data_IF_386260977483
#
_entry.id   IF_386260977483
#
_cell.length_a   1.000
_cell.length_b   1.000
_cell.length_c   1.000
_cell.angle_alpha   90.00
_cell.angle_beta   90.00
_cell.angle_gamma   90.00
#
_symmetry.space_group_name_H-M   'P 1'
#
loop_
_entity.id
_entity.type
_entity.pdbx_description
1 polymer ?
#
# COMPACT_ATOMS: atom_id res chain seq x y z
N UNK A 1 -47.58 64.05 -29.22
CA UNK A 1 -46.70 63.84 -28.34
C UNK A 1 -47.85 63.86 -26.96
N UNK A 2 -47.71 63.20 -25.67
CA UNK A 2 -48.56 62.76 -24.96
C UNK A 2 -49.85 62.06 -25.06
N UNK A 3 -49.63 60.62 -24.82
CA UNK A 3 -50.76 60.09 -24.95
C UNK A 3 -51.15 59.09 -23.49
N UNK A 4 -52.42 59.29 -22.83
CA UNK A 4 -53.01 58.12 -21.81
C UNK A 4 -52.70 58.12 -20.36
N UNK A 5 -53.76 57.98 -19.61
CA UNK A 5 -54.09 57.67 -18.36
C UNK A 5 -54.09 56.13 -18.15
N UNK A 6 -53.39 55.58 -17.67
CA UNK A 6 -54.40 53.98 -16.90
C UNK A 6 -54.65 54.48 -15.48
N UNK A 7 -55.23 54.35 -14.88
CA UNK A 7 -56.36 53.80 -13.39
C UNK A 7 -55.26 52.35 -12.85
N UNK A 8 -55.65 52.73 -11.46
CA UNK A 8 -55.06 51.38 -10.59
C UNK A 8 -56.27 50.79 -10.57
N UNK A 9 -55.65 49.34 -10.98
CA UNK A 9 -56.68 48.14 -10.47
C UNK A 9 -55.92 46.95 -9.34
N UNK A 10 -56.36 47.17 -8.22
CA UNK A 10 -56.26 46.10 -6.98
C UNK A 10 -56.31 44.74 -8.04
N UNK A 11 -55.50 43.60 -7.91
CA UNK A 11 -55.49 42.24 -8.17
C UNK A 11 -55.01 41.80 -6.50
N UNK A 12 -56.21 41.31 -5.92
CA UNK A 12 -56.22 40.18 -4.77
C UNK A 12 -55.93 39.25 -5.88
N UNK A 13 -55.13 38.12 -5.23
CA UNK A 13 -55.27 36.96 -5.70
C UNK A 13 -54.41 35.82 -4.79
N UNK A 14 -54.55 35.39 -3.75
CA UNK A 14 -54.09 34.16 -3.03
C UNK A 14 -53.18 33.88 -2.81
N UNK A 15 -53.15 34.11 -1.19
CA UNK A 15 -52.11 33.45 0.07
C UNK A 15 -52.78 32.65 -0.13
N UNK A 16 -52.91 31.38 -0.05
CA UNK A 16 -52.86 30.18 0.77
C UNK A 16 -52.46 28.81 -0.02
N UNK A 17 -51.42 28.57 -0.56
CA UNK A 17 -51.06 27.34 -1.88
C UNK A 17 -48.94 27.50 -1.07
N UNK A 18 -48.94 27.57 -0.06
CA UNK A 18 -47.55 27.60 0.16
C UNK A 18 -46.90 26.96 1.59
N UNK A 19 -47.95 26.23 2.40
CA UNK A 19 -47.64 25.52 3.74
C UNK A 19 -47.71 23.66 3.81
N UNK A 20 -48.28 23.32 3.18
CA UNK A 20 -48.45 21.79 2.59
C UNK A 20 -47.33 20.98 2.13
N UNK A 21 -46.42 21.38 1.36
CA UNK A 21 -45.16 20.95 0.70
C UNK A 21 -43.45 21.17 1.88
N UNK A 22 -43.69 21.47 2.92
CA UNK A 22 -42.60 21.32 4.06
C UNK A 22 -42.50 20.42 4.91
N UNK A 23 -43.37 19.55 4.76
CA UNK A 23 -43.20 17.95 5.89
C UNK A 23 -42.46 16.88 4.98
N UNK A 24 -42.35 17.00 3.73
CA UNK A 24 -41.77 16.08 3.24
C UNK A 24 -40.36 16.39 3.26
N UNK A 25 -39.29 17.05 3.64
CA UNK A 25 -38.14 17.61 4.02
C UNK A 25 -37.28 15.97 4.90
N UNK A 26 -36.10 15.86 3.93
CA UNK A 26 -35.45 14.68 4.42
C UNK A 26 -34.96 15.17 5.79
N UNK A 27 -34.82 16.25 6.28
CA UNK A 27 -34.35 16.32 7.36
C UNK A 27 -35.55 15.81 8.82
N UNK A 28 -36.74 15.38 8.42
CA UNK A 28 -38.31 14.86 9.06
C UNK A 28 -37.99 13.59 9.26
N UNK A 29 -36.92 12.66 8.32
CA UNK A 29 -36.94 10.79 8.34
C UNK A 29 -36.38 10.42 9.78
N UNK A 30 -36.38 9.52 10.34
CA UNK A 30 -36.36 8.68 11.46
C UNK A 30 -34.78 8.81 11.19
N UNK A 31 -33.67 8.69 11.88
CA UNK A 31 -31.93 8.42 11.77
C UNK A 31 -32.19 7.05 10.82
N UNK A 32 -32.36 6.08 11.60
CA UNK A 32 -32.82 4.84 10.85
C UNK A 32 -33.27 4.42 9.07
N UNK A 33 -33.78 5.35 8.84
CA UNK A 33 -34.22 5.50 7.78
C UNK A 33 -32.94 6.16 6.45
N UNK A 34 -32.86 6.76 7.29
CA UNK A 34 -31.59 8.16 6.50
C UNK A 34 -30.50 6.83 6.79
N UNK A 35 -30.04 6.29 7.53
CA UNK A 35 -28.70 5.63 7.43
C UNK A 35 -29.21 4.68 6.65
N UNK A 36 -29.62 3.55 6.65
CA UNK A 36 -30.72 2.67 5.34
C UNK A 36 -30.50 3.34 4.21
N UNK A 37 -30.83 4.50 3.75
CA UNK A 37 -30.91 5.21 2.65
C UNK A 37 -29.82 5.40 2.44
N UNK A 38 -28.39 5.73 3.30
CA UNK A 38 -26.86 5.93 3.19
C UNK A 38 -26.41 4.66 2.64
N UNK A 39 -26.99 3.27 3.15
CA UNK A 39 -26.44 2.16 3.55
C UNK A 39 -26.19 1.77 1.33
N UNK A 40 -27.20 2.38 0.75
CA UNK A 40 -27.06 2.14 -0.60
C UNK A 40 -26.09 3.37 -1.50
N UNK A 41 -25.63 4.64 -0.65
CA UNK A 41 -24.56 5.38 -1.22
C UNK A 41 -23.18 4.89 -1.13
N UNK A 42 -22.25 5.10 -1.61
CA UNK A 42 -20.84 5.25 -1.62
C UNK A 42 -20.27 5.91 -0.18
N UNK A 43 -19.74 5.28 0.38
CA UNK A 43 -19.45 5.78 1.29
C UNK A 43 -18.80 7.49 1.69
N UNK A 44 -17.51 7.22 0.59
CA UNK A 44 -16.51 8.46 0.22
C UNK A 44 -17.73 9.69 -0.59
N UNK A 45 -19.20 9.16 -0.67
CA UNK A 45 -19.80 10.07 -1.09
C UNK A 45 -20.77 10.77 0.29
N UNK A 46 -21.10 9.97 1.02
CA UNK A 46 -21.44 10.53 2.38
C UNK A 46 -20.48 11.16 3.23
N UNK A 47 -18.87 10.61 3.71
CA UNK A 47 -18.34 11.50 4.03
C UNK A 47 -17.81 12.64 4.19
N UNK A 48 -17.88 12.71 2.36
CA UNK A 48 -17.33 14.36 1.45
C UNK A 48 -18.65 14.78 0.90
N UNK A 49 -19.72 14.26 0.73
CA UNK A 49 -20.37 15.41 -0.05
C UNK A 49 -22.12 15.67 1.33
N UNK A 50 -22.12 14.51 1.66
CA UNK A 50 -23.50 14.51 2.18
C UNK A 50 -23.21 14.65 3.56
N UNK A 51 -22.48 14.54 4.24
CA UNK A 51 -22.03 15.23 5.73
C UNK A 51 -21.57 16.80 5.60
N UNK A 52 -21.27 17.47 4.67
CA UNK A 52 -21.52 18.68 4.33
C UNK A 52 -22.89 19.68 3.66
N UNK A 53 -23.94 19.12 3.73
CA UNK A 53 -25.15 19.03 3.04
C UNK A 53 -26.30 20.17 3.74
N UNK A 54 -25.88 19.76 5.26
CA UNK A 54 -26.85 20.34 6.24
C UNK A 54 -25.93 19.56 7.97
N UNK A 55 -26.46 20.50 8.33
CA UNK A 55 -26.01 20.17 10.25
C UNK A 55 -26.55 18.84 10.82
N UNK A 56 -27.66 18.80 10.36
CA UNK A 56 -28.06 17.35 10.99
C UNK A 56 -27.57 16.15 10.38
N UNK A 57 -27.32 16.33 9.19
CA UNK A 57 -26.32 14.87 8.06
C UNK A 57 -25.03 15.11 9.08
N UNK A 58 -24.36 16.26 8.99
CA UNK A 58 -22.81 16.23 9.89
C UNK A 58 -22.91 15.35 11.05
N UNK A 59 -23.65 16.25 12.26
CA UNK A 59 -24.07 15.40 13.39
C UNK A 59 -24.20 13.90 13.29
N UNK A 60 -25.27 13.43 12.22
CA UNK A 60 -25.34 11.90 12.55
C UNK A 60 -24.24 11.18 12.24
N UNK A 61 -23.66 11.83 10.52
CA UNK A 61 -22.46 10.97 10.42
C UNK A 61 -21.15 11.07 11.01
N UNK A 62 -20.63 12.20 11.47
CA UNK A 62 -19.81 12.52 12.57
C UNK A 62 -19.66 11.36 13.83
N UNK A 63 -21.01 10.20 14.13
CA UNK A 63 -20.63 9.18 14.91
C UNK A 63 -20.05 8.02 14.51
N UNK A 64 -19.11 7.91 14.93
CA UNK A 64 -18.33 6.45 14.48
C UNK A 64 -18.83 5.48 14.60
N UNK A 65 -19.82 4.90 15.48
CA UNK A 65 -20.97 4.25 15.45
C UNK A 65 -21.15 3.66 14.37
N UNK A 66 -21.60 4.61 13.42
CA UNK A 66 -22.28 4.42 12.11
C UNK A 66 -21.26 3.86 11.12
N UNK A 67 -20.16 4.11 11.24
CA UNK A 67 -18.84 3.56 10.30
C UNK A 67 -18.58 2.13 10.48
N UNK A 68 -18.44 1.90 12.19
CA UNK A 68 -17.94 0.68 12.64
C UNK A 68 -18.90 0.01 11.70
N UNK A 69 -20.47 -0.16 12.33
CA UNK A 69 -21.80 -0.50 11.87
C UNK A 69 -21.73 -0.98 10.49
N UNK A 70 -21.48 -0.03 9.21
CA UNK A 70 -20.91 -0.14 8.38
C UNK A 70 -19.81 -1.51 8.08
N UNK A 71 -18.62 -1.16 8.07
CA UNK A 71 -17.53 -2.09 8.00
C UNK A 71 -18.56 -3.10 8.65
N UNK A 72 -18.50 -3.67 9.86
CA UNK A 72 -19.43 -4.89 10.39
C UNK A 72 -20.32 -5.60 9.63
N UNK A 73 -21.09 -4.97 8.84
CA UNK A 73 -22.01 -5.84 7.42
C UNK A 73 -21.53 -5.86 6.74
N UNK A 74 -20.62 -5.22 6.06
CA UNK A 74 -19.48 -5.79 4.99
C UNK A 74 -18.49 -6.85 5.44
N UNK A 75 -18.13 -7.03 6.62
CA UNK A 75 -17.05 -8.07 6.74
C UNK A 75 -17.71 -8.60 8.20
N UNK A 76 -17.99 -10.09 8.53
CA UNK A 76 -18.08 -10.35 9.70
C UNK A 76 -16.96 -10.80 10.24
N UNK A 77 -15.63 -10.14 10.01
CA UNK A 77 -15.28 -9.75 11.26
C UNK A 77 -14.27 -8.53 11.63
N UNK A 78 -13.83 -8.33 12.91
CA UNK A 78 -12.67 -7.31 13.51
C UNK A 78 -12.21 -6.45 12.72
N UNK A 79 -12.65 -5.16 12.29
CA UNK A 79 -11.78 -4.03 12.38
C UNK A 79 -11.51 -2.98 12.94
N UNK A 80 -10.29 -1.85 12.87
CA UNK A 80 -9.08 -2.82 12.19
C UNK A 80 -8.34 -4.02 13.22
N UNK A 81 -7.43 -4.69 12.40
CA UNK A 81 -7.22 -6.16 12.41
C UNK A 81 -6.30 -6.08 13.83
N UNK A 82 -5.64 -5.31 14.43
CA UNK A 82 -5.39 -5.36 15.64
C UNK A 82 -6.30 -3.76 15.98
N UNK A 83 -6.81 -3.77 17.46
CA UNK A 83 -6.53 -2.75 17.94
C UNK A 83 -6.00 -1.74 18.07
N UNK A 84 -6.68 0.00 17.54
CA UNK A 84 -5.91 1.34 17.51
C UNK A 84 -5.19 1.77 18.96
N UNK A 85 -4.44 1.78 19.07
CA UNK A 85 -3.69 2.58 20.58
C UNK A 85 -4.24 4.05 21.13
N UNK A 86 -4.37 5.06 19.68
CA UNK A 86 -5.28 5.86 20.21
C UNK A 86 -6.13 6.44 19.44
N UNK A 87 -7.24 5.97 19.85
CA UNK A 87 -8.78 5.94 19.55
C UNK A 87 -9.02 7.31 18.67
N UNK A 88 -8.80 8.71 19.14
CA UNK A 88 -9.05 9.66 18.65
C UNK A 88 -8.64 9.97 17.37
N UNK A 89 -7.24 9.15 16.96
CA UNK A 89 -6.21 9.78 16.12
C UNK A 89 -6.83 8.83 14.59
N UNK A 90 -7.68 8.08 15.27
CA UNK A 90 -8.16 7.11 13.77
C UNK A 90 -9.56 7.28 12.85
N UNK A 91 -9.52 7.57 12.10
CA UNK A 91 -10.63 8.28 11.28
C UNK A 91 -11.33 7.08 10.12
N UNK A 92 -12.55 6.51 11.10
CA UNK A 92 -13.13 5.74 10.51
C UNK A 92 -13.99 6.03 9.75
N UNK A 93 -14.53 7.24 9.55
CA UNK A 93 -15.24 7.37 8.00
C UNK A 93 -14.10 7.28 7.06
N UNK A 94 -12.80 7.57 7.11
CA UNK A 94 -11.65 7.60 5.82
C UNK A 94 -11.37 5.98 5.60
N UNK A 95 -11.31 5.36 6.59
CA UNK A 95 -11.30 3.79 7.11
C UNK A 95 -12.00 3.23 6.09
N UNK A 96 -13.85 3.38 6.19
CA UNK A 96 -14.69 2.61 5.94
C UNK A 96 -14.91 3.29 4.25
N UNK A 97 -15.18 4.50 3.75
CA UNK A 97 -14.53 4.46 2.25
C UNK A 97 -13.56 4.03 1.44
N UNK A 98 -12.30 4.07 2.14
CA UNK A 98 -11.28 3.32 1.89
C UNK A 98 -11.49 1.51 1.14
N UNK A 99 -12.06 1.00 2.54
CA UNK A 99 -12.30 -0.37 2.34
C UNK A 99 -13.22 -0.81 0.88
N UNK A 100 -14.36 0.54 1.34
CA UNK A 100 -15.45 0.13 0.51
C UNK A 100 -14.66 0.43 -1.38
N UNK A 101 -14.29 1.56 -1.69
CA UNK A 101 -13.45 1.82 -2.44
C UNK A 101 -12.46 1.06 -3.27
N UNK A 102 -11.65 0.31 -2.47
CA UNK A 102 -11.06 -1.09 -2.90
C UNK A 102 -11.70 -2.28 -3.10
N UNK A 103 -12.57 -2.54 -2.47
CA UNK A 103 -13.75 -3.89 -2.46
C UNK A 103 -14.18 -3.84 -3.80
N UNK A 104 -14.82 -2.16 -3.92
CA UNK A 104 -15.67 -2.42 -5.50
C UNK A 104 -15.08 -2.46 -6.54
N UNK A 105 -13.28 -1.75 -6.75
CA UNK A 105 -12.80 -1.64 -7.55
C UNK A 105 -12.19 -2.81 -8.06
N UNK A 106 -11.75 -3.38 -7.02
CA UNK A 106 -10.82 -4.78 -7.21
C UNK A 106 -11.95 -6.03 -7.02
N UNK A 107 -13.72 -5.75 -6.75
CA UNK A 107 -14.43 -6.70 -7.12
C UNK A 107 -14.77 -6.53 -8.99
N UNK A 108 -15.04 -5.50 -9.32
CA UNK A 108 -15.52 -4.67 -10.62
C UNK A 108 -13.91 -4.86 -11.42
N UNK A 109 -12.82 -5.19 -11.34
CA UNK A 109 -11.90 -4.97 -12.14
C UNK A 109 -11.57 -4.70 -12.97
N UNK A 110 -12.42 -5.37 -13.79
CA UNK A 110 -12.54 -5.70 -16.00
C UNK A 110 -13.21 -4.27 -15.99
N UNK A 111 -13.96 -3.82 -15.15
CA UNK A 111 -14.46 -2.76 -15.59
C UNK A 111 -13.56 -1.34 -15.31
N UNK A 112 -13.04 -1.68 -13.69
CA UNK A 112 -12.87 -0.12 -12.94
C UNK A 112 -11.31 -0.33 -13.45
N UNK A 113 -10.54 -1.06 -14.14
CA UNK A 113 -8.90 -1.43 -14.38
C UNK A 113 -8.69 -1.49 -15.27
N UNK A 114 -7.73 -0.67 -15.77
CA UNK A 114 -6.81 -1.17 -16.92
C UNK A 114 -5.55 -1.35 -16.86
N UNK A 115 -5.85 -2.51 -17.38
CA UNK A 115 -4.41 -3.48 -17.62
C UNK A 115 -3.06 -2.86 -18.64
N UNK A 116 -2.00 -2.78 -18.45
CA UNK A 116 -0.91 -2.41 -19.38
C UNK A 116 0.17 -2.87 -19.22
N UNK A 117 0.57 -3.64 -19.95
CA UNK A 117 2.04 -4.55 -20.17
C UNK A 117 3.14 -3.43 -20.30
N UNK A 118 4.12 -3.55 -19.74
CA UNK A 118 5.57 -2.54 -20.01
C UNK A 118 6.71 -3.66 -20.64
N UNK A 119 6.67 -3.63 -21.54
CA UNK A 119 7.39 -5.40 -22.43
C UNK A 119 8.74 -4.50 -23.45
N UNK A 120 9.58 -5.33 -23.72
CA UNK A 120 10.45 -5.36 -24.54
C UNK A 120 11.53 -4.63 -24.43
N UNK A 121 11.75 -4.28 -23.19
CA UNK A 121 12.98 -3.21 -22.66
C UNK A 121 14.23 -4.16 -22.04
N UNK A 122 13.45 -4.61 -20.79
CA UNK A 122 14.46 -5.52 -20.21
C UNK A 122 14.55 -6.74 -20.55
N UNK A 123 15.50 -7.59 -20.93
CA UNK A 123 15.54 -8.53 -21.50
C UNK A 123 16.20 -9.43 -20.19
N UNK A 124 16.20 -9.36 -19.08
CA UNK A 124 15.80 -10.78 -17.85
C UNK A 124 14.88 -9.94 -16.79
N UNK A 125 14.83 -11.20 -15.60
CA UNK A 125 13.18 -10.77 -14.77
C UNK A 125 13.52 -9.47 -14.00
N UNK A 126 12.50 -8.89 -14.15
CA UNK A 126 12.19 -7.80 -12.91
C UNK A 126 12.33 -7.91 -11.57
N UNK A 127 13.18 -7.63 -10.69
CA UNK A 127 13.05 -8.50 -9.38
C UNK A 127 12.17 -7.18 -8.45
N UNK A 128 12.56 -5.56 -8.83
CA UNK A 128 12.36 -4.79 -8.19
C UNK A 128 11.08 -3.83 -9.31
N UNK A 129 10.32 -3.45 -8.45
CA UNK A 129 9.11 -2.57 -8.72
C UNK A 129 8.72 -1.59 -8.11
N UNK A 130 8.75 -0.04 -8.19
CA UNK A 130 8.39 0.95 -7.15
C UNK A 130 7.46 2.09 -7.65
N UNK A 131 6.49 2.43 -7.18
CA UNK A 131 5.17 3.58 -7.49
C UNK A 131 5.98 4.72 -7.13
N UNK A 132 6.22 5.83 -7.66
CA UNK A 132 7.12 7.07 -7.25
C UNK A 132 5.46 8.27 -7.51
N UNK A 133 5.49 9.42 -7.01
CA UNK A 133 4.85 10.61 -6.97
C UNK A 133 3.24 10.03 -7.50
N UNK A 134 2.83 9.98 -6.81
CA UNK A 134 1.58 9.35 -6.28
C UNK A 134 0.69 8.27 -7.88
N UNK A 135 1.99 7.35 -7.69
CA UNK A 135 1.65 6.42 -8.64
C UNK A 135 1.67 6.73 -10.52
N UNK A 136 2.15 8.07 -10.59
CA UNK A 136 2.59 8.31 -12.01
C UNK A 136 3.60 8.21 -12.80
N UNK A 137 4.96 7.63 -11.80
CA UNK A 137 5.90 6.86 -12.33
C UNK A 137 5.81 6.04 -11.81
N UNK A 138 6.63 4.62 -12.58
CA UNK A 138 6.67 3.63 -12.24
C UNK A 138 8.33 3.23 -12.64
N UNK A 139 9.12 2.69 -11.83
CA UNK A 139 10.39 1.74 -11.86
C UNK A 139 10.48 1.08 -12.00
N UNK A 140 11.23 0.11 -12.53
CA UNK A 140 11.47 -1.00 -12.66
C UNK A 140 13.18 -1.17 -12.90
N UNK A 141 13.88 -2.24 -12.07
CA UNK A 141 14.95 -2.75 -11.85
C UNK A 141 14.93 -4.60 -12.24
N UNK A 142 16.04 -4.86 -13.06
CA UNK A 142 16.27 -6.28 -13.63
C UNK A 142 17.76 -6.75 -13.34
N UNK A 143 17.47 -7.75 -14.20
CA UNK A 143 18.89 -9.03 -13.54
C UNK A 143 19.87 -8.10 -14.67
N UNK A 144 19.39 -7.64 -15.66
CA UNK A 144 19.52 -6.98 -16.37
C UNK A 144 20.75 -5.86 -16.32
N UNK A 145 20.72 -5.47 -14.96
CA UNK A 145 21.48 -4.41 -14.34
C UNK A 145 21.35 -3.14 -14.84
N UNK A 146 19.84 -2.80 -15.46
CA UNK A 146 19.23 -1.71 -15.75
C UNK A 146 18.25 -0.91 -15.06
N UNK A 147 17.81 0.14 -14.76
CA UNK A 147 16.82 0.54 -14.18
C UNK A 147 16.38 1.40 -15.18
N UNK A 148 15.02 1.45 -15.48
CA UNK A 148 14.35 1.99 -16.11
C UNK A 148 13.24 2.70 -15.61
N UNK A 149 12.49 3.56 -15.90
CA UNK A 149 11.35 5.03 -15.32
C UNK A 149 10.79 4.86 -16.92
N UNK A 150 9.05 4.85 -15.94
CA UNK A 150 7.72 4.85 -17.21
C UNK A 150 6.81 5.59 -16.45
N UNK A 151 6.44 6.58 -17.28
CA UNK A 151 5.54 7.55 -17.26
C UNK A 151 3.60 6.75 -17.60
N UNK A 152 3.25 6.37 -16.52
CA UNK A 152 2.42 5.95 -16.58
C UNK A 152 0.97 6.43 -17.06
N UNK A 153 0.83 7.98 -16.88
CA UNK A 153 0.19 8.88 -18.02
C UNK A 153 0.04 8.81 -19.21
N UNK A 154 1.50 8.71 -19.68
CA UNK A 154 2.22 8.64 -21.19
C UNK A 154 1.49 7.04 -21.47
N UNK A 155 1.95 6.05 -20.81
CA UNK A 155 1.14 5.14 -20.88
C UNK A 155 0.00 4.38 -21.13
N UNK A 156 -1.10 5.25 -20.42
CA UNK A 156 -2.04 5.33 -20.36
C UNK A 156 -2.97 5.42 -21.84
N UNK A 157 -2.57 6.50 -22.67
CA UNK A 157 -3.00 6.89 -23.94
C UNK A 157 -2.16 6.01 -25.16
N UNK A 158 -1.31 5.42 -24.93
CA UNK A 158 -0.21 4.17 -26.07
C UNK A 158 -1.04 2.88 -26.16
N UNK A 159 -1.01 2.78 -27.41
CA UNK A 159 -0.73 0.95 -27.62
C UNK A 159 0.85 0.28 -27.32
N UNK A 160 1.67 0.91 -27.35
CA UNK A 160 2.88 0.37 -27.25
C UNK A 160 3.80 1.23 -26.19
N UNK A 161 3.65 1.20 -24.83
CA UNK A 161 4.18 2.33 -23.75
C UNK A 161 5.57 2.43 -24.03
N UNK A 162 6.18 3.38 -24.29
CA UNK A 162 7.65 3.68 -24.56
C UNK A 162 8.25 4.18 -23.19
N UNK A 163 9.49 3.71 -22.75
CA UNK A 163 9.71 4.46 -21.33
C UNK A 163 10.54 5.47 -21.35
N UNK A 164 10.09 6.30 -20.12
CA UNK A 164 10.66 8.11 -20.45
C UNK A 164 12.21 7.56 -20.16
N UNK A 165 12.28 7.01 -19.60
CA UNK A 165 14.35 6.72 -19.46
C UNK A 165 14.53 5.52 -18.70
N UNK A 166 15.43 5.11 -19.66
CA UNK A 166 16.21 3.87 -19.44
C UNK A 166 18.12 4.64 -18.96
N UNK A 167 18.26 3.47 -18.15
CA UNK A 167 19.47 3.78 -17.01
C UNK A 167 20.55 2.47 -17.38
N UNK A 168 20.93 2.56 -18.34
CA UNK A 168 21.74 1.59 -18.75
C UNK A 168 22.66 1.10 -17.68
N UNK A 169 22.98 0.29 -17.17
CA UNK A 169 24.43 -0.17 -16.23
C UNK A 169 24.00 0.91 -15.04
N UNK A 170 22.83 0.52 -14.73
CA UNK A 170 23.07 1.53 -13.28
C UNK A 170 23.27 0.77 -12.15
N UNK A 171 23.63 -0.52 -12.44
CA UNK A 171 24.62 -1.01 -11.50
C UNK A 171 25.60 -2.11 -11.83
N UNK A 172 26.46 -2.97 -11.71
CA UNK A 172 27.14 -3.61 -11.72
C UNK A 172 26.75 -5.49 -11.53
N UNK A 173 25.43 -5.56 -11.01
CA UNK A 173 24.78 -6.82 -10.20
C UNK A 173 23.23 -6.43 -10.47
N UNK A 174 22.69 -7.54 -10.50
CA UNK A 174 21.09 -7.31 -10.67
C UNK A 174 20.77 -6.40 -9.53
N UNK A 175 19.26 -5.76 -9.79
CA UNK A 175 18.94 -4.85 -9.02
C UNK A 175 17.95 -5.23 -8.84
N UNK A 176 17.90 -6.03 -7.27
CA UNK A 176 17.35 -6.05 -6.46
C UNK A 176 15.41 -6.41 -5.01
N UNK A 177 16.25 -5.05 -5.19
CA UNK A 177 14.48 -3.97 -4.26
C UNK A 177 14.97 -2.05 -4.58
N UNK A 178 13.98 -2.35 -4.79
CA UNK A 178 13.91 -0.41 -4.73
C UNK A 178 13.26 0.40 -4.07
N UNK A 179 13.21 1.52 -3.48
CA UNK A 179 12.80 2.03 -2.14
C UNK A 179 12.55 3.67 -2.12
N UNK A 180 11.54 4.10 -2.04
CA UNK A 180 10.97 5.94 -2.43
C UNK A 180 11.55 6.18 -0.58
N UNK A 181 11.74 7.18 -0.95
CA UNK A 181 12.30 7.76 0.63
C UNK A 181 12.48 9.47 0.00
N UNK A 182 11.69 10.52 0.51
CA UNK A 182 11.91 11.70 0.62
C UNK A 182 11.81 12.32 -0.84
N UNK A 183 11.18 11.72 -2.14
CA UNK A 183 11.13 12.19 -3.22
C UNK A 183 12.60 11.04 -4.04
N UNK A 184 13.70 10.89 -3.58
CA UNK A 184 14.16 10.06 -3.86
C UNK A 184 14.65 8.32 -3.82
N UNK A 185 14.87 8.00 -4.84
CA UNK A 185 15.06 6.31 -5.51
C UNK A 185 16.01 6.21 -4.87
N UNK A 186 15.42 5.03 -4.10
CA UNK A 186 17.34 3.94 -3.50
C UNK A 186 17.19 2.70 -4.19
N UNK A 187 18.14 2.22 -4.97
CA UNK A 187 18.07 1.18 -5.61
C UNK A 187 19.17 0.33 -4.88
N UNK A 188 18.97 -1.02 -4.74
CA UNK A 188 19.97 -2.11 -3.59
C UNK A 188 20.53 -3.00 -4.97
N UNK A 189 21.67 -3.65 -4.90
CA UNK A 189 21.88 -4.30 -5.88
C UNK A 189 23.27 -5.45 -4.85
N UNK A 190 23.15 -6.32 -6.20
CA UNK A 190 24.19 -7.65 -5.89
C UNK A 190 25.36 -6.71 -6.13
N UNK A 191 26.00 -5.89 -6.91
CA UNK A 191 26.67 -5.11 -7.04
C UNK A 191 27.65 -4.80 -5.01
N UNK A 192 26.77 -5.05 -4.39
CA UNK A 192 27.24 -4.37 -2.79
C UNK A 192 26.99 -3.42 -2.66
N UNK A 193 26.42 -2.19 -3.52
CA UNK A 193 25.87 -1.21 -3.63
C UNK A 193 24.87 -0.75 -3.44
N UNK A 194 24.17 0.49 -2.63
CA UNK A 194 23.01 0.89 -2.70
C UNK A 194 22.94 2.02 -3.68
N UNK A 195 22.24 2.75 -4.87
CA UNK A 195 22.67 4.00 -4.92
C UNK A 195 21.24 4.72 -4.92
N UNK A 196 21.61 6.67 -4.91
CA UNK A 196 20.30 7.17 -4.46
C UNK A 196 20.48 7.68 -5.97
N UNK A 197 19.05 8.29 -6.59
CA UNK A 197 18.70 8.76 -7.92
C UNK A 197 17.91 10.22 -7.40
N UNK A 198 18.08 10.80 -8.18
CA UNK A 198 17.64 11.75 -8.65
C UNK A 198 16.57 11.68 -9.14
N UNK A 199 15.05 11.72 -9.14
CA UNK A 199 13.99 11.27 -9.91
C UNK A 199 13.93 12.70 -10.95
N UNK A 200 14.28 13.83 -10.62
CA UNK A 200 13.94 14.86 -12.04
C UNK A 200 14.71 15.19 -13.15
N UNK A 201 16.36 14.34 -12.81
CA UNK A 201 17.73 14.59 -13.57
C UNK A 201 17.32 12.76 -14.57
N UNK A 202 17.30 12.16 -13.28
CA UNK A 202 17.38 10.15 -14.13
C UNK A 202 18.80 9.89 -13.40
N UNK A 203 19.83 11.11 -13.12
CA UNK A 203 21.03 10.83 -12.15
C UNK A 203 21.54 10.18 -11.15
N UNK A 204 22.60 9.79 -11.17
CA UNK A 204 22.92 9.05 -9.76
C UNK A 204 23.24 10.20 -9.04
N UNK A 205 23.04 10.01 -7.54
CA UNK A 205 23.67 10.95 -6.37
C UNK A 205 24.00 10.85 -5.43
N UNK A 206 23.73 9.40 -4.88
CA UNK A 206 24.56 8.93 -3.66
C UNK A 206 25.48 7.57 -4.04
N UNK A 207 26.22 7.13 -3.64
CA UNK A 207 26.57 5.97 -3.33
C UNK A 207 26.92 5.04 -2.39
N UNK A 208 26.44 3.94 -1.40
CA UNK A 208 26.37 3.46 -0.30
C UNK A 208 27.17 2.05 -0.36
N UNK A 209 28.21 2.02 0.20
CA UNK A 209 29.40 0.67 -0.05
C UNK A 209 29.14 -0.31 0.97
N UNK A 210 28.26 -1.29 0.67
CA UNK A 210 27.77 -2.11 1.70
C UNK A 210 28.34 -3.81 1.73
N UNK A 211 29.87 -3.54 1.44
CA UNK A 211 30.63 -4.76 1.46
C UNK A 211 30.17 -6.14 0.74
N UNK A 212 29.02 -6.27 0.67
CA UNK A 212 28.17 -7.82 0.20
C UNK A 212 27.01 -6.93 -0.18
N UNK A 213 26.57 -8.10 -0.98
CA UNK A 213 25.64 -7.93 -1.63
C UNK A 213 24.20 -7.28 -1.33
N UNK A 214 23.42 -6.06 -1.54
CA UNK A 214 22.05 -5.73 -0.79
C UNK A 214 20.57 -6.04 -1.25
N UNK A 215 19.75 -6.97 -0.59
CA UNK A 215 18.65 -7.44 -0.70
C UNK A 215 17.63 -6.92 0.02
N UNK A 216 17.96 -5.81 1.05
CA UNK A 216 16.43 -4.92 1.51
C UNK A 216 16.85 -3.81 1.67
N UNK A 217 16.24 -3.00 1.91
CA UNK A 217 16.45 -1.58 2.49
C UNK A 217 15.21 -1.29 2.81
N UNK A 218 15.16 0.10 3.74
CA UNK A 218 14.06 0.40 4.48
C UNK A 218 14.34 1.67 5.02
N UNK A 219 13.82 2.62 5.08
CA UNK A 219 14.19 4.45 5.20
C UNK A 219 13.36 4.83 6.01
N UNK A 220 14.18 5.75 6.64
CA UNK A 220 13.54 6.55 7.83
C UNK A 220 14.09 7.73 7.58
N UNK A 221 14.11 9.61 8.12
CA UNK A 221 14.10 10.66 7.89
C UNK A 221 15.61 10.33 8.37
N UNK A 222 15.73 9.69 9.45
CA UNK A 222 17.60 10.45 10.20
C UNK A 222 18.07 8.75 9.68
N UNK A 223 17.81 7.48 9.18
CA UNK A 223 18.78 6.20 8.47
C UNK A 223 17.64 5.19 7.81
N UNK A 224 18.65 5.08 6.83
CA UNK A 224 18.52 4.22 5.99
C UNK A 224 19.23 2.79 6.55
N UNK A 225 18.12 1.81 6.23
CA UNK A 225 18.69 0.45 6.73
C UNK A 225 18.88 -0.70 5.88
N UNK A 226 20.05 -0.99 5.37
CA UNK A 226 19.99 -2.23 4.70
C UNK A 226 20.28 -3.39 5.44
N UNK A 227 19.47 -4.89 4.52
CA UNK A 227 20.07 -6.10 4.74
C UNK A 227 20.57 -6.55 3.51
N UNK A 228 21.39 -7.52 4.06
CA UNK A 228 22.90 -8.31 3.00
C UNK A 228 22.55 -9.66 3.55
N UNK A 229 23.12 -9.99 2.13
CA UNK A 229 23.13 -11.74 2.20
C UNK A 229 24.47 -12.40 3.20
N UNK A 230 24.86 -11.68 3.92
CA UNK A 230 25.87 -12.00 4.67
C UNK A 230 25.82 -11.82 6.16
N UNK A 231 23.89 -11.42 6.61
CA UNK A 231 23.04 -11.97 7.59
C UNK A 231 23.50 -10.66 8.74
N UNK A 232 24.06 -9.79 8.02
CA UNK A 232 24.27 -8.07 8.74
C UNK A 232 23.06 -7.38 8.17
N UNK A 233 22.74 -6.49 9.24
CA UNK A 233 22.30 -5.01 8.64
C UNK A 233 23.04 -3.97 8.71
N UNK A 234 23.24 -2.72 8.12
CA UNK A 234 23.85 -1.55 7.61
C UNK A 234 23.38 -0.79 7.95
N UNK A 235 23.58 0.70 8.84
CA UNK A 235 23.06 1.22 8.95
C UNK A 235 23.82 2.83 8.00
N UNK A 236 22.96 3.74 7.08
CA UNK A 236 23.68 5.06 6.70
C UNK A 236 22.67 5.87 6.82
N UNK A 237 22.97 7.28 6.81
CA UNK A 237 22.50 8.16 6.85
C UNK A 237 21.96 8.45 5.28
N UNK A 238 20.47 8.48 5.05
CA UNK A 238 20.00 8.68 3.43
C UNK A 238 20.36 9.95 2.60
N UNK A 239 20.88 10.94 3.56
CA UNK A 239 20.87 12.10 3.54
C UNK A 239 22.63 12.42 2.86
N UNK A 240 23.55 11.84 3.39
CA UNK A 240 24.90 11.83 3.45
C UNK A 240 25.73 10.33 2.63
N UNK A 241 26.40 10.75 1.38
CA UNK A 241 26.94 9.52 0.83
C UNK A 241 28.29 8.93 1.98
N UNK A 242 28.11 7.80 1.52
CA UNK A 242 29.28 6.79 2.26
C UNK A 242 29.46 6.72 3.56
N UNK A 243 28.82 7.17 4.30
CA UNK A 243 28.72 7.59 5.44
C UNK A 243 27.69 6.47 6.81
N UNK A 244 28.69 4.99 6.87
CA UNK A 244 28.10 4.44 7.31
C UNK A 244 28.11 4.40 8.99
N UNK A 245 26.97 4.39 9.56
CA UNK A 245 26.42 5.02 11.25
C UNK A 245 26.64 3.74 11.63
N UNK A 246 26.53 2.40 11.64
CA UNK A 246 26.79 0.98 12.27
C UNK A 246 26.43 0.19 11.20
N UNK A 247 26.37 -1.02 12.23
CA UNK A 247 26.10 -2.41 11.47
C UNK A 247 25.82 -3.56 12.69
N UNK A 248 25.09 -4.40 12.57
CA UNK A 248 24.05 -5.50 13.63
C UNK A 248 24.66 -6.46 12.53
N UNK A 249 25.15 -7.55 13.11
CA UNK A 249 25.84 -8.80 12.95
C UNK A 249 24.26 -9.43 13.63
N UNK A 250 22.68 -9.19 12.69
CA UNK A 250 21.68 -9.32 13.11
C UNK A 250 21.58 -10.95 13.10
N UNK A 251 21.58 -11.33 12.07
CA UNK A 251 21.16 -13.41 11.50
C UNK A 251 22.25 -13.97 11.65
N UNK A 252 22.11 -15.39 11.26
CA UNK A 252 22.55 -16.50 10.64
C UNK A 252 22.41 -16.72 9.50
N UNK A 253 21.83 -16.37 8.98
CA UNK A 253 21.20 -16.09 7.19
C UNK A 253 20.74 -14.94 6.79
N UNK A 254 20.82 -15.06 5.60
CA UNK A 254 21.00 -13.85 4.50
C UNK A 254 19.36 -12.86 4.96
N UNK A 255 19.27 -11.68 5.28
CA UNK A 255 18.39 -10.56 5.37
C UNK A 255 17.44 -10.66 4.35
N UNK A 256 16.60 -11.05 4.18
CA UNK A 256 15.46 -10.89 3.24
C UNK A 256 14.69 -9.90 2.68
N UNK A 257 13.97 -9.52 3.89
CA UNK A 257 13.08 -7.78 4.12
C UNK A 257 13.71 -7.10 5.43
N UNK A 258 13.44 -6.20 5.29
CA UNK A 258 13.18 -4.51 6.23
C UNK A 258 12.08 -4.20 6.15
N UNK A 259 11.99 -3.40 7.92
CA UNK A 259 10.94 -1.88 7.75
C UNK A 259 10.78 -1.93 8.85
N UNK A 260 10.81 -0.36 8.59
CA UNK A 260 11.05 0.52 10.29
C UNK A 260 9.89 0.85 11.17
N UNK A 261 9.49 0.65 12.20
CA UNK A 261 8.74 1.05 12.57
C UNK A 261 8.98 1.87 13.99
N UNK A 262 8.48 2.57 14.10
CA UNK A 262 8.37 3.73 15.70
C UNK A 262 9.51 3.86 16.31
N UNK A 263 10.76 3.62 15.50
CA UNK A 263 12.27 3.74 16.15
C UNK A 263 12.77 2.39 16.01
N UNK A 264 12.60 1.33 16.06
CA UNK A 264 12.54 0.48 15.32
C UNK A 264 13.08 -0.14 14.43
N UNK A 265 14.34 -1.21 13.94
CA UNK A 265 14.11 -1.95 12.90
C UNK A 265 13.61 -3.12 13.09
N UNK A 266 12.78 -3.54 12.18
CA UNK A 266 12.37 -5.05 12.10
C UNK A 266 12.84 -6.34 10.95
N UNK A 267 13.66 -6.82 10.92
CA UNK A 267 14.53 -7.36 10.01
C UNK A 267 13.98 -8.96 10.00
N UNK A 268 13.49 -9.56 8.79
CA UNK A 268 13.50 -10.50 8.35
C UNK A 268 14.12 -11.90 7.62
N UNK A 269 14.76 -12.81 7.77
CA UNK A 269 15.79 -13.42 7.78
C UNK A 269 15.57 -15.12 6.93
N UNK A 270 15.91 -15.91 6.58
CA UNK A 270 15.85 -16.95 5.72
C UNK A 270 16.46 -17.86 6.69
N UNK A 271 17.20 -17.38 7.82
CA UNK A 271 17.25 -17.81 9.71
C UNK A 271 15.85 -18.43 10.35
N UNK A 272 15.08 -18.20 9.59
CA UNK A 272 13.49 -18.52 9.94
C UNK A 272 13.33 -17.48 11.35
N UNK A 273 14.19 -16.22 11.65
CA UNK A 273 13.85 -15.31 12.90
C UNK A 273 13.30 -13.99 12.29
N UNK A 274 12.81 -13.65 13.18
CA UNK A 274 12.54 -11.96 12.67
C UNK A 274 12.95 -11.39 13.97
N UNK A 275 13.98 -10.37 13.87
CA UNK A 275 14.56 -9.57 15.00
C UNK A 275 14.15 -8.31 14.85
N UNK A 276 14.10 -7.65 15.99
CA UNK A 276 13.59 -6.28 16.38
C UNK A 276 14.73 -5.72 16.91
N UNK A 277 14.66 -4.52 16.20
CA UNK A 277 16.48 -3.37 17.04
C UNK A 277 16.13 -2.35 17.59
N UNK A 278 16.42 -2.05 18.81
CA UNK A 278 15.86 -0.61 19.16
C UNK A 278 17.80 0.24 18.27
N UNK A 279 17.12 1.55 17.56
CA UNK A 279 17.87 2.30 17.24
C UNK A 279 18.68 3.04 18.04
N UNK A 280 17.96 3.75 19.18
CA UNK A 280 18.76 4.50 20.43
C UNK A 280 18.83 3.98 21.07
N UNK A 281 18.85 2.30 21.18
CA UNK A 281 19.73 1.80 22.27
C UNK A 281 20.95 1.14 21.60
N UNK A 282 20.60 0.70 20.08
CA UNK A 282 21.74 0.18 19.30
C UNK A 282 21.85 -1.54 20.06
N UNK A 283 20.55 -2.01 20.59
CA UNK A 283 20.93 -3.32 20.64
C UNK A 283 19.21 -4.25 20.02
N UNK A 284 19.37 -5.61 20.17
CA UNK A 284 18.22 -6.48 20.04
C UNK A 284 17.75 -6.36 21.07
N UNK A 285 16.59 -5.45 20.51
CA UNK A 285 15.29 -5.51 21.46
C UNK A 285 14.48 -6.99 21.31
N UNK A 286 14.14 -7.62 20.49
CA UNK A 286 13.23 -8.94 20.36
C UNK A 286 14.03 -9.62 19.19
N UNK A 287 13.61 -10.81 19.69
CA UNK A 287 13.91 -12.23 18.79
C UNK A 287 12.63 -13.18 18.65
N UNK A 288 12.17 -13.03 17.18
CA UNK A 288 10.85 -14.01 16.92
C UNK A 288 11.38 -14.93 16.29
N UNK A 289 11.25 -16.47 17.03
CA UNK A 289 11.23 -17.14 16.05
C UNK A 289 10.12 -18.12 15.07
N UNK A 290 10.04 -18.04 13.97
CA UNK A 290 8.86 -18.66 13.11
C UNK A 290 8.97 -19.80 13.76
N UNK A 291 9.54 -20.47 13.93
CA UNK A 291 9.76 -22.06 14.14
C UNK A 291 9.23 -23.06 15.35
N UNK A 292 8.86 -22.06 16.25
CA UNK A 292 7.64 -22.64 17.53
C UNK A 292 6.44 -22.58 17.12
N UNK A 293 5.51 -23.77 17.27
CA UNK A 293 4.42 -23.50 17.33
C UNK A 293 2.94 -23.18 16.84
N UNK A 294 3.35 -22.49 16.03
CA UNK A 294 1.85 -22.15 15.40
C UNK A 294 2.39 -21.64 13.61
N UNK A 295 3.45 -21.52 13.37
CA UNK A 295 3.79 -21.56 11.56
C UNK A 295 4.75 -22.90 11.65
N UNK A 296 4.14 -23.57 10.55
CA UNK A 296 4.31 -24.90 10.46
C UNK A 296 5.93 -25.17 10.36
N UNK A 297 6.76 -26.38 10.28
CA UNK A 297 7.79 -26.70 10.61
C UNK A 297 8.70 -26.34 9.54
N UNK A 298 9.64 -25.66 9.52
CA UNK A 298 10.59 -25.20 8.41
C UNK A 298 10.01 -23.79 7.33
N UNK A 299 9.03 -23.23 7.89
CA UNK A 299 9.11 -22.07 6.93
C UNK A 299 9.53 -20.89 7.76
N UNK A 300 10.05 -20.19 6.64
CA UNK A 300 10.87 -18.62 7.36
C UNK A 300 10.00 -17.49 6.69
N UNK A 301 10.41 -16.25 7.32
CA UNK A 301 9.81 -15.41 6.77
C UNK A 301 10.45 -14.46 5.43
N UNK A 302 9.83 -14.02 4.54
CA UNK A 302 10.27 -13.38 2.91
C UNK A 302 9.83 -11.84 3.10
N UNK A 303 8.97 -11.72 3.26
CA UNK A 303 8.18 -9.85 3.06
C UNK A 303 7.56 -9.49 4.03
N UNK A 304 7.87 -8.20 4.47
CA UNK A 304 7.00 -7.39 5.38
C UNK A 304 6.44 -6.14 4.70
N UNK A 305 5.67 -5.65 5.40
CA UNK A 305 5.34 -4.45 5.42
C UNK A 305 4.74 -4.16 6.67
N UNK A 306 4.56 -2.60 7.21
CA UNK A 306 4.24 -1.97 8.16
C UNK A 306 3.38 -0.98 8.17
N UNK A 307 2.32 -0.83 7.91
CA UNK A 307 1.18 0.44 8.15
C UNK A 307 0.39 0.16 9.13
N UNK A 308 -0.73 1.56 9.42
CA UNK A 308 -1.70 1.30 10.29
C UNK A 308 -1.36 0.16 11.75
N UNK A 309 -0.15 1.12 12.62
CA UNK A 309 -0.01 0.15 13.46
C UNK A 309 0.35 -1.32 13.46
N UNK A 310 0.16 -1.72 12.07
CA UNK A 310 0.26 -3.48 12.03
C UNK A 310 1.41 -4.02 10.78
N UNK A 311 1.81 -5.10 11.57
CA UNK A 311 2.83 -5.71 10.49
C UNK A 311 2.50 -6.75 10.12
N UNK A 312 1.98 -6.94 8.94
CA UNK A 312 1.87 -8.37 7.77
C UNK A 312 3.35 -8.72 7.61
N UNK A 313 3.60 -10.08 7.75
CA UNK A 313 4.39 -11.22 7.30
C UNK A 313 4.23 -11.82 6.35
N UNK A 314 5.05 -12.06 5.34
CA UNK A 314 4.75 -13.03 4.61
C UNK A 314 6.02 -14.00 4.56
N UNK A 315 5.49 -15.67 4.42
CA UNK A 315 6.38 -16.52 4.39
C UNK A 315 6.37 -17.27 3.03
N UNK A 316 7.74 -18.57 3.52
CA UNK A 316 8.03 -18.82 2.28
C UNK A 316 7.38 -19.87 1.47
N UNK A 317 6.12 -20.25 2.42
CA UNK A 317 5.02 -21.06 1.89
C UNK A 317 3.67 -20.86 1.68
N UNK A 318 3.72 -19.45 1.62
CA UNK A 318 2.25 -18.38 1.19
C UNK A 318 1.76 -18.17 2.00
N UNK A 319 1.90 -18.63 3.27
CA UNK A 319 1.06 -17.63 4.79
C UNK A 319 1.61 -16.55 4.95
N UNK A 320 0.19 -15.74 5.59
CA UNK A 320 0.70 -14.49 6.24
C UNK A 320 0.60 -14.61 7.44
N UNK A 321 1.31 -13.66 8.21
CA UNK A 321 0.82 -13.64 9.94
C UNK A 321 1.37 -12.28 10.50
N UNK A 322 0.27 -12.04 11.00
CA UNK A 322 -0.14 -10.08 11.79
C UNK A 322 0.55 -10.60 12.90
N UNK A 323 1.16 -9.45 13.05
CA UNK A 323 2.66 -9.15 14.15
C UNK A 323 1.84 -8.08 14.63
N UNK A 324 2.01 -7.30 16.05
CA UNK A 324 1.70 -6.53 16.89
C UNK A 324 2.87 -5.64 17.38
N UNK A 325 2.62 -4.72 16.57
CA UNK A 325 4.03 -3.63 17.04
C UNK A 325 4.00 -3.06 18.41
N UNK A 326 2.54 -2.92 18.88
CA UNK A 326 2.33 -1.61 20.06
C UNK A 326 2.81 -1.94 21.06
N UNK A 327 3.18 -0.91 22.21
CA UNK A 327 3.70 -0.68 23.43
C UNK A 327 5.00 -2.04 22.91
N UNK A 328 5.54 -1.71 22.11
CA UNK A 328 7.01 -3.13 21.54
C UNK A 328 6.70 -4.18 21.77
N UNK A 329 5.46 -4.63 21.90
CA UNK A 329 5.13 -5.89 22.40
C UNK A 329 5.81 -7.11 20.89
N UNK A 330 6.03 -6.66 19.71
CA UNK A 330 5.86 -7.41 18.44
C UNK A 330 5.61 -8.93 18.93
N UNK A 331 4.90 -9.16 18.74
CA UNK A 331 4.17 -9.93 19.01
C UNK A 331 3.58 -11.25 17.55
N UNK A 332 3.85 -12.15 16.91
CA UNK A 332 2.33 -12.71 15.96
C UNK A 332 1.30 -13.28 16.75
N UNK A 333 0.14 -12.23 16.40
CA UNK A 333 -0.96 -12.44 16.90
C UNK A 333 -1.77 -13.59 16.01
N UNK A 334 -1.79 -13.63 14.89
CA UNK A 334 -2.71 -14.76 14.07
C UNK A 334 -2.01 -14.84 12.63
N UNK A 335 -2.16 -15.95 12.52
CA UNK A 335 -1.40 -16.52 11.03
C UNK A 335 -2.49 -17.06 10.69
N UNK A 336 -2.39 -16.65 9.20
CA UNK A 336 -3.48 -16.81 7.75
C UNK A 336 -2.90 -17.98 6.50
N UNK A 337 -3.79 -19.00 5.92
CA UNK A 337 -3.45 -19.58 4.90
C UNK A 337 -4.64 -18.50 3.67
N UNK A 338 -3.91 -17.82 3.24
CA UNK A 338 -4.65 -17.06 1.68
C UNK A 338 -4.84 -18.15 0.76
N UNK A 339 -3.95 -19.03 1.03
CA UNK A 339 -4.35 -20.43 -0.40
C UNK A 339 -3.49 -19.84 -1.14
N UNK A 340 -2.30 -18.98 -0.99
CA UNK A 340 -0.61 -19.37 -1.83
C UNK A 340 0.00 -20.70 -1.92
N UNK A 341 0.22 -21.43 -3.13
CA UNK A 341 0.85 -22.66 -3.26
C UNK A 341 1.94 -22.46 -3.48
N UNK A 342 2.54 -21.07 -3.52
CA UNK A 342 4.03 -20.79 -3.94
C UNK A 342 4.94 -20.12 -2.90
N UNK A 343 6.48 -19.40 -2.37
CA UNK A 343 6.61 -18.92 -1.46
C UNK A 343 6.06 -17.15 -1.86
N UNK A 344 6.01 -16.58 -0.73
CA UNK A 344 5.42 -15.24 -0.90
C UNK A 344 6.67 -14.25 -1.49
N UNK A 345 6.39 -13.56 -2.48
CA UNK A 345 7.26 -12.88 -2.60
C UNK A 345 7.32 -11.55 -2.67
N UNK A 346 6.27 -10.90 -1.83
CA UNK A 346 6.00 -9.52 -1.72
C UNK A 346 5.02 -9.74 -1.25
N UNK A 347 4.16 -8.14 -0.09
CA UNK A 347 3.22 -8.23 0.77
C UNK A 347 2.99 -6.85 1.08
N UNK A 348 1.99 -6.08 0.52
CA UNK A 348 1.79 -4.61 1.23
C UNK A 348 0.13 -4.19 1.59
N UNK A 349 0.22 -3.84 2.83
CA UNK A 349 -1.17 -3.45 3.18
C UNK A 349 -1.56 -2.04 3.44
N UNK A 350 -2.55 -1.52 3.44
CA UNK A 350 -3.21 -0.26 3.97
C UNK A 350 -4.51 -0.71 4.02
N UNK A 351 -5.07 0.77 4.66
CA UNK A 351 -6.20 0.43 5.56
C UNK A 351 -7.17 -0.01 4.92
N UNK A 352 -7.68 -0.16 3.32
CA UNK A 352 -8.24 -0.39 2.53
C UNK A 352 -8.39 -1.50 2.37
N UNK A 353 -6.99 -2.34 2.23
CA UNK A 353 -6.72 -3.86 1.43
C UNK A 353 -5.47 -4.55 2.04
N UNK A 354 -4.81 -5.79 1.90
CA UNK A 354 -4.06 -6.45 1.68
C UNK A 354 -3.30 -7.27 0.98
N UNK A 355 -2.49 -6.90 0.33
CA UNK A 355 -2.22 -7.54 -1.31
C UNK A 355 -0.84 -8.10 -0.73
N UNK A 356 -1.15 -9.52 -1.27
CA UNK A 356 0.08 -10.43 -1.37
C UNK A 356 0.31 -11.19 -2.77
N UNK A 357 1.73 -11.31 -3.42
CA UNK A 357 2.25 -11.69 -4.37
C UNK A 357 3.09 -13.23 -4.55
N UNK A 358 2.99 -14.00 -5.00
CA UNK A 358 3.54 -15.17 -4.33
C UNK A 358 4.58 -15.73 -6.02
N UNK A 359 5.57 -16.75 -6.12
CA UNK A 359 5.89 -17.40 -7.20
C UNK A 359 4.90 -17.94 -7.96
N UNK A 360 3.91 -18.10 -7.23
CA UNK A 360 2.50 -19.36 -8.13
C UNK A 360 1.89 -18.60 -9.07
N UNK A 361 2.31 -17.46 -9.03
CA UNK A 361 2.17 -16.48 -10.45
C UNK A 361 0.50 -15.83 -10.04
N UNK A 362 0.38 -15.81 -8.89
CA UNK A 362 -1.36 -15.64 -8.31
C UNK A 362 -0.92 -14.26 -7.61
N UNK A 363 -1.88 -13.30 -7.72
CA UNK A 363 -1.50 -12.07 -6.75
C UNK A 363 -3.08 -11.82 -6.11
N UNK A 364 -2.98 -11.56 -4.53
CA UNK A 364 -4.31 -12.01 -3.97
C UNK A 364 -4.32 -10.65 -3.24
N UNK A 365 -6.16 -10.13 -3.36
CA UNK A 365 -6.38 -8.96 -2.79
C UNK A 365 -7.31 -9.10 -1.78
N UNK A 366 -6.93 -9.30 -0.60
CA UNK A 366 -7.58 -9.27 0.55
C UNK A 366 -8.16 -8.54 1.51
N UNK A 367 -9.26 -8.66 2.10
CA UNK A 367 -10.18 -7.46 3.00
C UNK A 367 -9.25 -7.26 4.05
N UNK A 368 -8.58 -6.32 4.66
CA UNK A 368 -7.70 -5.79 5.89
C UNK A 368 -8.62 -5.91 7.39
N UNK A 369 -9.25 -7.10 6.93
CA UNK A 369 -9.56 -7.30 8.57
C UNK A 369 -9.39 -8.19 9.30
N UNK A 370 -9.51 -8.85 10.34
CA UNK A 370 -8.53 -9.98 11.24
C UNK A 370 -8.87 -11.52 10.54
N UNK A 371 -9.62 -11.67 9.74
CA UNK A 371 -9.85 -12.56 8.66
C UNK A 371 -9.57 -12.21 7.97
N UNK A 372 -8.23 -12.49 6.98
CA UNK A 372 -7.94 -12.14 5.67
C UNK A 372 -9.03 -12.36 4.58
N UNK A 373 -10.19 -12.15 4.12
CA UNK A 373 -11.18 -12.75 3.15
C UNK A 373 -10.60 -12.49 1.81
N UNK A 374 -10.84 -12.66 0.86
CA UNK A 374 -9.88 -12.67 -0.39
C UNK A 374 -11.03 -12.37 -1.24
N UNK A 375 -10.79 -10.85 -1.81
CA UNK A 375 -11.87 -10.10 -2.55
C UNK A 375 -11.50 -10.45 -3.82
N UNK A 376 -10.25 -10.48 -4.62
CA UNK A 376 -10.17 -10.74 -5.96
C UNK A 376 -8.66 -11.33 -6.16
N UNK A 377 -8.90 -12.64 -7.07
CA UNK A 377 -7.02 -13.11 -7.72
C UNK A 377 -7.04 -12.67 -8.61
N UNK A 378 -5.64 -11.99 -9.13
CA UNK A 378 -5.17 -11.67 -10.04
C UNK A 378 -4.10 -12.78 -10.73
N UNK A 379 -4.12 -13.53 -11.96
CA UNK A 379 -3.17 -14.23 -12.45
C UNK A 379 -2.13 -13.41 -13.17
N UNK A 380 -0.80 -13.29 -13.10
CA UNK A 380 0.07 -12.69 -13.84
C UNK A 380 0.25 -13.31 -15.75
N UNK A 381 0.17 -12.72 -16.46
CA UNK A 381 0.76 -13.05 -17.78
C UNK A 381 1.82 -14.00 -18.17
N UNK A 382 3.01 -13.92 -16.95
CA UNK A 382 4.15 -14.14 -17.11
C UNK A 382 4.39 -14.77 -16.44
N UNK A 383 3.80 -15.97 -15.62
CA UNK A 383 4.27 -16.86 -14.62
C UNK A 383 4.19 -16.45 -13.21
N UNK A 384 5.50 -16.47 -12.71
CA UNK A 384 6.37 -16.16 -11.36
C UNK A 384 6.22 -14.16 -11.37
N UNK A 385 5.59 -14.00 -10.02
CA UNK A 385 5.33 -12.69 -10.07
C UNK A 385 6.85 -12.73 -8.46
N UNK A 386 7.52 -11.55 -8.95
CA UNK A 386 8.96 -11.51 -8.47
C UNK A 386 8.60 -10.85 -7.42
N UNK A 387 8.06 -9.46 -7.66
CA UNK A 387 7.66 -8.43 -6.27
C UNK A 387 6.62 -7.51 -7.44
N UNK A 388 5.96 -6.64 -6.37
CA UNK A 388 4.90 -5.64 -7.06
C UNK A 388 4.90 -4.11 -5.45
N UNK A 389 4.34 -3.26 -6.23
CA UNK A 389 3.95 -2.16 -5.70
C UNK A 389 2.80 -1.71 -5.74
N UNK A 390 2.27 -1.10 -4.73
CA UNK A 390 0.83 -0.54 -4.94
C UNK A 390 0.65 0.81 -4.48
N UNK A 391 0.61 1.90 -4.96
CA UNK A 391 0.34 3.75 -4.55
C UNK A 391 -0.94 4.08 -5.42
N UNK A 392 -1.36 4.94 -4.81
CA UNK A 392 -2.49 5.92 -5.05
C UNK A 392 -3.44 5.40 -5.96
N UNK A 393 -3.82 3.63 -6.05
CA UNK A 393 -4.71 3.10 -7.01
C UNK A 393 -4.13 2.14 -7.83
N UNK A 394 -2.69 2.35 -7.49
CA UNK A 394 -1.90 1.84 -9.00
C UNK A 394 -1.53 0.62 -8.73
N UNK A 395 -1.40 -0.62 -9.43
CA UNK A 395 -0.58 -1.44 -9.15
C UNK A 395 0.22 -2.11 -9.87
N UNK A 396 1.40 -2.22 -9.61
CA UNK A 396 2.78 -2.51 -10.55
C UNK A 396 3.38 -3.72 -10.14
N UNK A 397 3.32 -4.97 -10.81
CA UNK A 397 4.12 -5.91 -10.56
C UNK A 397 5.03 -6.36 -11.64
N UNK A 398 6.08 -6.80 -11.17
CA UNK A 398 7.45 -7.02 -11.68
C UNK A 398 6.96 -9.03 -12.24
N UNK A 399 7.83 -9.42 -13.82
CA UNK A 399 7.61 -10.66 -13.75
C UNK A 399 8.52 -11.31 -14.07
N UNK A 400 8.87 -12.79 -13.93
CA UNK A 400 9.79 -13.79 -14.76
C UNK A 400 10.61 -13.57 -16.04
N UNK A 401 9.28 -13.09 -16.64
CA UNK A 401 9.41 -13.17 -18.20
C UNK A 401 9.70 -11.54 -18.72
N UNK A 402 10.38 -10.65 -17.95
CA UNK A 402 10.90 -9.96 -18.36
C UNK A 402 10.02 -8.54 -18.67
N UNK A 403 8.77 -8.36 -18.27
CA UNK A 403 8.03 -7.17 -18.06
C UNK A 403 7.82 -6.87 -17.19
N UNK A 404 6.71 -5.59 -16.47
CA UNK A 404 6.08 -5.24 -15.80
C UNK A 404 4.51 -5.07 -16.02
N UNK A 405 3.41 -5.97 -15.17
CA UNK A 405 2.97 -5.91 -15.46
C UNK A 405 1.83 -4.40 -14.73
N UNK A 406 1.00 -3.55 -14.89
CA UNK A 406 0.68 -2.63 -14.15
C UNK A 406 -1.08 -2.60 -14.13
N UNK A 407 -1.67 -2.43 -13.38
CA UNK A 407 -3.27 -2.59 -13.49
C UNK A 407 -3.54 -0.64 -12.68
N UNK A 408 -3.87 -0.08 -13.44
CA UNK A 408 -4.17 1.42 -13.05
C UNK A 408 -6.09 1.55 -13.12
N UNK A 409 -6.08 2.38 -12.37
CA UNK A 409 -7.96 2.67 -12.55
C UNK A 409 -8.23 3.22 -14.11
N UNK A 410 -9.43 2.46 -14.93
CA UNK A 410 -10.08 3.46 -16.02
C UNK A 410 -10.47 4.78 -15.09
N UNK A 411 -9.90 5.85 -15.89
CA UNK A 411 -10.24 6.83 -15.27
C UNK A 411 -12.21 7.45 -15.82
N UNK A 412 -12.79 7.68 -14.72
CA UNK A 412 -13.85 8.33 -14.83
C UNK A 412 -14.12 9.19 -16.27
#
# INVERSE_FOLDING_TARGET
MSDIQVSERRCETDTDMSEENSDCAFLNIPVEIFLYICSFLDARFIANSLSLVCKHFHDVLSDESVWKSRIAKHHESEYPALPVDNPDEFNWQEACAKIEDEHNRWKNKEKDMKRILLKDIHYASVDAVLLMKSGTLCFSGSRDHNLVAWDLQECKSSVDPNPKKVVENAHRGWIWKLEDFDGKLFSCSWDATVKSWDINCFEESCVFMCEQPALAIACSPSTMAVGLFNRRVMLFDPRASDKKIAFYKAHTGAVLALTMVNGYIVSASEDRTILVWDQRACKVFKRINFSDGNVGSNAYPMCLSYADNSIYVGDVRGRVHLMNPNKGEFTVVESYDVGHTGKMTGIHHTAGSVMTCSSDGTMRILAPTRKLEPITVLKSQGGEITNFDYKSNVLAMGSTENFVEVWMPKSE
#
